data_IF_624443330245
#
_entry.id   IF_624443330245
#
_cell.length_a   1.000
_cell.length_b   1.000
_cell.length_c   1.000
_cell.angle_alpha   90.00
_cell.angle_beta   90.00
_cell.angle_gamma   90.00
#
_symmetry.space_group_name_H-M   'P 1'
#
loop_
_entity.id
_entity.type
_entity.pdbx_description
1 polymer ?
#
# COMPACT_ATOMS: atom_id res chain seq x y z
N UNK A 1 20.31 -2.81 12.92
CA UNK A 1 18.99 -3.60 12.57
C UNK A 1 19.76 -3.92 11.22
N UNK A 2 19.60 -4.65 10.57
CA UNK A 2 19.58 -5.32 8.97
C UNK A 2 18.78 -4.35 8.50
N UNK A 3 19.03 -3.96 7.07
CA UNK A 3 18.05 -3.19 5.86
C UNK A 3 16.84 -3.62 5.79
N UNK A 4 16.63 -4.62 5.53
CA UNK A 4 15.79 -5.88 5.65
C UNK A 4 14.51 -5.85 6.09
N UNK A 5 15.06 -6.08 7.85
CA UNK A 5 14.30 -5.68 8.97
C UNK A 5 13.75 -4.38 9.20
N UNK A 6 14.47 -3.68 9.09
CA UNK A 6 13.82 -2.09 9.05
C UNK A 6 13.05 -1.86 8.59
N UNK A 7 13.01 -2.59 6.80
CA UNK A 7 12.23 -2.13 5.37
C UNK A 7 11.00 -2.96 5.62
N UNK A 8 10.79 -4.11 6.66
CA UNK A 8 9.89 -5.07 6.92
C UNK A 8 8.88 -4.46 7.71
N UNK A 9 9.65 -3.50 8.93
CA UNK A 9 8.86 -2.96 10.19
C UNK A 9 8.31 -2.33 9.40
N UNK A 10 8.84 -1.21 8.66
CA UNK A 10 8.51 0.31 8.28
C UNK A 10 6.96 0.37 7.13
N UNK A 11 6.99 -1.06 6.54
CA UNK A 11 6.19 -1.46 5.45
C UNK A 11 5.35 -2.04 6.09
N UNK A 12 5.46 -2.74 7.49
CA UNK A 12 4.35 -3.58 7.81
C UNK A 12 3.47 -2.66 8.79
N UNK A 13 4.17 -1.65 9.39
CA UNK A 13 3.50 -0.64 10.11
C UNK A 13 2.49 0.35 9.40
N UNK A 14 3.12 0.93 8.16
CA UNK A 14 2.43 1.63 7.09
C UNK A 14 1.42 1.12 6.30
N UNK A 15 1.42 -0.17 6.19
CA UNK A 15 0.20 -0.82 5.38
C UNK A 15 -0.99 -1.23 6.49
N UNK A 16 -0.50 -1.45 8.09
CA UNK A 16 -1.81 -1.93 9.43
C UNK A 16 -1.96 -0.43 9.19
N UNK A 17 -1.46 0.89 9.28
CA UNK A 17 -2.30 2.18 9.64
C UNK A 17 -3.07 2.33 8.26
N UNK A 18 -2.70 1.83 6.91
CA UNK A 18 -3.54 2.10 5.48
C UNK A 18 -4.88 1.32 5.94
N UNK A 19 -4.57 0.08 6.22
CA UNK A 19 -5.89 -1.02 6.84
C UNK A 19 -7.09 0.09 7.98
N UNK A 20 -6.16 0.63 8.57
CA UNK A 20 -7.18 1.33 9.83
C UNK A 20 -8.18 2.75 8.88
N UNK A 21 -7.23 3.03 8.39
CA UNK A 21 -7.20 4.34 7.24
C UNK A 21 -8.62 4.20 6.19
N UNK A 22 -8.52 2.73 6.30
CA UNK A 22 -9.29 2.34 4.68
C UNK A 22 -10.57 1.66 5.12
N UNK A 23 -10.94 1.22 6.67
CA UNK A 23 -11.79 0.80 6.95
C UNK A 23 -13.45 1.61 6.94
N UNK A 24 -14.40 1.37 6.60
CA UNK A 24 -15.67 1.97 6.33
C UNK A 24 -15.53 3.27 7.89
N UNK A 25 -15.28 2.98 9.05
CA UNK A 25 -15.53 4.30 9.97
C UNK A 25 -14.97 5.53 9.71
N UNK A 26 -13.62 4.91 9.56
CA UNK A 26 -12.67 6.15 9.19
C UNK A 26 -12.65 6.79 7.57
N UNK A 27 -12.76 5.95 6.81
CA UNK A 27 -12.97 7.03 5.22
C UNK A 27 -14.28 7.25 5.20
N UNK A 28 -15.53 6.93 5.65
CA UNK A 28 -16.51 7.52 5.26
C UNK A 28 -17.15 8.76 4.99
N UNK A 29 -16.05 9.73 5.94
CA UNK A 29 -15.39 11.17 6.31
C UNK A 29 -15.37 11.82 5.25
N UNK A 30 -14.02 10.88 4.37
CA UNK A 30 -13.34 11.80 3.99
C UNK A 30 -13.53 11.32 2.56
N UNK A 31 -14.41 10.27 2.19
CA UNK A 31 -14.44 10.01 0.83
C UNK A 31 -15.02 11.30 -0.40
N UNK A 32 -16.04 12.05 0.62
CA UNK A 32 -16.38 13.60 -0.36
C UNK A 32 -14.92 14.19 -0.65
N UNK A 33 -13.79 14.14 0.00
CA UNK A 33 -12.79 15.29 0.00
C UNK A 33 -11.56 14.41 -0.35
N UNK A 34 -11.69 13.18 -1.08
CA UNK A 34 -10.74 12.48 -1.89
C UNK A 34 -11.41 12.77 -3.51
N UNK A 35 -12.99 12.02 -3.02
CA UNK A 35 -13.43 12.73 -4.60
C UNK A 35 -14.18 13.52 -5.15
N UNK A 36 -13.72 15.03 -4.47
CA UNK A 36 -14.53 15.98 -5.28
C UNK A 36 -15.75 16.17 -6.38
N UNK A 37 -15.34 15.62 -7.33
CA UNK A 37 -16.01 16.05 -8.63
C UNK A 37 -16.96 14.58 -8.59
N UNK A 38 -17.63 13.40 -7.44
CA UNK A 38 -18.14 13.13 -7.42
C UNK A 38 -19.57 13.05 -6.55
N UNK A 39 -20.78 13.34 -6.85
CA UNK A 39 -21.72 13.63 -5.99
C UNK A 39 -21.87 12.28 -5.09
N UNK A 40 -21.20 11.94 -3.87
CA UNK A 40 -21.02 11.35 -2.94
C UNK A 40 -22.27 11.71 -1.96
N UNK A 41 -23.64 10.70 -1.94
CA UNK A 41 -24.40 10.36 -1.17
C UNK A 41 -24.07 9.28 -0.61
N UNK A 42 -24.53 9.05 1.21
CA UNK A 42 -24.71 8.12 1.89
C UNK A 42 -25.80 7.43 1.55
N UNK A 43 -25.81 6.18 1.49
CA UNK A 43 -27.27 5.25 0.78
C UNK A 43 -26.59 4.93 -0.84
N UNK A 44 -26.44 5.67 -1.29
CA UNK A 44 -26.40 5.24 -3.19
C UNK A 44 -25.37 4.30 -3.10
N UNK A 45 -25.81 3.51 -4.54
CA UNK A 45 -24.80 2.56 -5.48
C UNK A 45 -22.95 2.58 -4.93
N UNK A 46 -22.98 4.02 -6.10
CA UNK A 46 -21.60 4.40 -5.88
C UNK A 46 -20.70 4.83 -4.76
N UNK A 47 -21.44 4.91 -3.60
CA UNK A 47 -21.09 5.63 -2.62
C UNK A 47 -20.54 4.25 -1.74
N UNK A 48 -21.39 2.98 -1.80
CA UNK A 48 -21.11 1.82 -1.24
C UNK A 48 -20.14 1.05 -2.03
N UNK A 49 -20.12 1.17 -3.00
CA UNK A 49 -19.08 0.41 -4.11
C UNK A 49 -17.78 0.95 -3.78
N UNK A 50 -17.74 2.13 -3.84
CA UNK A 50 -16.01 2.99 -3.32
C UNK A 50 -15.68 2.87 -2.34
N UNK A 51 -16.36 2.55 -0.91
CA UNK A 51 -16.47 2.37 0.53
C UNK A 51 -15.83 1.11 0.44
N UNK A 52 -16.37 0.16 -0.35
CA UNK A 52 -16.27 -1.82 -0.44
C UNK A 52 -14.61 -1.68 -1.10
N UNK A 53 -14.48 -0.82 -2.36
CA UNK A 53 -13.51 -0.66 -2.63
C UNK A 53 -12.08 -0.60 -1.97
N UNK A 54 -12.33 0.41 -1.31
CA UNK A 54 -10.77 0.81 -0.04
C UNK A 54 -10.95 0.11 0.83
N UNK A 55 -11.60 -0.54 1.44
CA UNK A 55 -11.93 -1.29 2.60
C UNK A 55 -11.36 -2.75 2.02
N UNK A 56 -11.43 -3.07 0.36
CA UNK A 56 -10.62 -4.54 -0.10
C UNK A 56 -9.09 -4.19 0.08
N UNK A 57 -8.80 -3.28 -0.50
CA UNK A 57 -7.57 -2.48 -0.63
C UNK A 57 -6.80 -2.48 0.41
N UNK A 58 -7.41 -2.30 2.16
CA UNK A 58 -6.43 -1.90 2.94
C UNK A 58 -6.76 -3.16 3.46
N UNK A 59 -7.80 -4.64 2.96
CA UNK A 59 -7.98 -5.45 3.98
C UNK A 59 -6.79 -6.40 3.05
N UNK A 60 -6.25 -5.94 2.23
CA UNK A 60 -5.08 -6.72 1.27
C UNK A 60 -3.65 -6.02 1.68
N UNK A 61 -3.45 -4.71 2.08
CA UNK A 61 -2.28 -4.43 2.28
C UNK A 61 -2.22 -4.49 3.99
N UNK A 62 -3.27 -4.57 5.04
CA UNK A 62 -2.94 -5.33 6.22
C UNK A 62 -2.75 -6.79 6.24
N UNK A 63 -3.35 -7.60 5.22
CA UNK A 63 -2.64 -8.75 5.43
C UNK A 63 -1.22 -9.09 5.18
N UNK A 64 -0.76 -8.37 4.10
CA UNK A 64 0.75 -8.05 3.17
C UNK A 64 1.61 -7.37 4.58
N UNK A 65 1.09 -6.90 5.43
CA UNK A 65 1.22 -5.63 6.54
C UNK A 65 1.71 -6.85 7.79
N UNK A 66 0.66 -7.43 7.73
CA UNK A 66 1.00 -8.18 9.35
C UNK A 66 2.35 -9.45 8.85
N UNK A 67 2.44 -10.18 7.59
CA UNK A 67 2.81 -10.71 6.88
C UNK A 67 4.76 -10.25 7.37
N UNK A 68 4.63 -8.64 6.71
CA UNK A 68 5.71 -8.09 6.64
C UNK A 68 6.33 -7.96 8.25
N UNK A 69 5.40 -7.47 9.01
CA UNK A 69 5.84 -7.85 10.55
C UNK A 69 6.20 -8.81 11.25
N UNK A 70 5.55 -10.02 11.11
CA UNK A 70 6.03 -11.09 11.71
C UNK A 70 7.32 -11.65 10.61
N UNK A 71 7.62 -11.16 9.79
CA UNK A 71 8.95 -11.70 8.58
C UNK A 71 10.13 -10.81 9.27
N UNK A 72 9.62 -10.11 9.63
CA UNK A 72 10.93 -8.86 10.45
C UNK A 72 11.76 -9.71 11.57
N UNK A 73 10.76 -10.96 11.99
CA UNK A 73 11.50 -11.34 13.34
C UNK A 73 12.75 -12.56 12.51
N UNK A 74 12.76 -12.85 11.06
CA UNK A 74 13.75 -13.65 10.24
C UNK A 74 14.25 -13.45 8.73
N UNK A 75 14.30 -11.96 8.58
CA UNK A 75 13.39 -11.57 7.16
C UNK A 75 14.64 -12.22 5.88
N UNK A 76 15.31 -12.93 6.46
CA UNK A 76 16.15 -13.71 5.59
C UNK A 76 15.07 -15.02 4.83
N UNK A 77 14.63 -15.68 5.51
CA UNK A 77 13.35 -16.78 5.18
C UNK A 77 12.18 -15.81 4.81
N UNK A 78 11.58 -14.09 5.21
CA UNK A 78 10.54 -13.52 3.95
C UNK A 78 11.35 -13.12 3.42
N UNK A 79 12.24 -13.00 2.46
CA UNK A 79 12.68 -12.18 1.36
C UNK A 79 11.83 -11.82 0.38
N UNK A 80 10.90 -13.07 -0.05
CA UNK A 80 10.08 -12.84 -0.67
C UNK A 80 8.70 -11.92 -0.37
N UNK A 81 8.76 -11.92 0.41
CA UNK A 81 7.70 -10.98 1.02
C UNK A 81 7.84 -9.34 -0.08
N UNK A 82 9.11 -8.81 0.23
CA UNK A 82 9.94 -7.87 -0.51
C UNK A 82 9.20 -7.52 -1.84
N UNK A 83 9.17 -8.57 -2.60
CA UNK A 83 9.10 -8.61 -4.40
C UNK A 83 7.31 -8.76 -4.56
N UNK A 84 6.67 -8.72 -3.17
CA UNK A 84 5.22 -8.98 -3.71
C UNK A 84 5.32 -7.42 -2.87
N UNK A 85 5.30 -6.86 -1.92
CA UNK A 85 5.36 -5.36 -1.44
C UNK A 85 5.41 -4.23 -2.95
N UNK A 86 6.53 -4.76 -3.73
CA UNK A 86 7.14 -3.93 -4.72
C UNK A 86 6.08 -3.71 -5.79
N UNK A 87 5.46 -5.55 -5.98
CA UNK A 87 4.38 -5.27 -6.85
C UNK A 87 2.97 -4.87 -6.44
N UNK A 88 2.94 -4.93 -5.30
CA UNK A 88 1.59 -3.97 -4.98
C UNK A 88 1.86 -2.66 -4.98
N UNK A 89 2.89 -1.88 -4.76
CA UNK A 89 2.88 -0.52 -4.66
C UNK A 89 2.70 -0.41 -5.95
N UNK A 90 3.66 -1.24 -7.09
CA UNK A 90 3.22 -0.46 -8.46
C UNK A 90 2.00 -0.95 -8.72
N UNK A 91 1.05 -1.60 -8.15
CA UNK A 91 -0.30 -1.67 -8.85
C UNK A 91 -1.27 -0.87 -8.13
N UNK A 92 -1.21 -0.44 -6.61
CA UNK A 92 -1.67 0.71 -6.29
C UNK A 92 -1.11 2.20 -6.81
N UNK A 93 0.30 2.28 -6.93
CA UNK A 93 0.27 3.35 -7.69
C UNK A 93 -0.10 3.45 -9.09
N UNK A 94 -0.89 3.07 -9.97
CA UNK A 94 -1.46 2.83 -11.54
C UNK A 94 -2.93 2.96 -10.63
N UNK A 95 -3.36 2.16 -9.72
CA UNK A 95 -5.09 2.52 -9.31
C UNK A 95 -4.85 4.37 -8.91
N UNK A 96 -4.07 4.80 -8.01
CA UNK A 96 -4.14 6.50 -7.86
C UNK A 96 -3.91 7.03 -9.06
N UNK A 97 -2.73 6.87 -10.00
CA UNK A 97 -2.71 7.39 -11.48
C UNK A 97 -3.82 7.50 -12.05
N UNK A 98 -4.89 6.55 -12.35
CA UNK A 98 -6.15 6.21 -12.92
C UNK A 98 -7.32 6.84 -11.86
N UNK A 99 -6.97 7.17 -10.70
CA UNK A 99 -8.13 7.47 -9.62
C UNK A 99 -8.03 8.89 -10.10
N UNK A 100 -6.75 9.52 -10.47
CA UNK A 100 -6.62 10.89 -11.21
C UNK A 100 -7.16 11.37 -12.28
N UNK A 101 -6.18 10.56 -13.20
CA UNK A 101 -6.34 10.78 -14.38
C UNK A 101 -8.68 10.20 -14.74
N UNK A 102 -9.29 9.82 -14.33
CA UNK A 102 -10.56 8.98 -14.73
C UNK A 102 -11.29 9.53 -13.75
N UNK A 103 -10.99 8.82 -12.37
CA UNK A 103 -12.06 9.30 -11.49
C UNK A 103 -12.52 10.29 -10.44
N UNK A 104 -11.88 11.61 -10.91
CA UNK A 104 -12.00 12.78 -10.20
C UNK A 104 -11.64 12.67 -8.79
N UNK A 105 -10.64 11.94 -8.68
CA UNK A 105 -9.69 11.94 -7.08
C UNK A 105 -8.99 13.61 -7.39
N UNK A 106 -8.76 14.13 -5.68
CA UNK A 106 -7.75 15.41 -5.80
C UNK A 106 -6.85 14.71 -6.02
N UNK A 107 -6.52 15.44 -7.45
CA UNK A 107 -5.05 16.49 -7.79
C UNK A 107 -4.18 15.93 -6.78
N UNK A 108 -3.65 17.08 -5.50
CA UNK A 108 -3.32 16.67 -4.85
C UNK A 108 -2.86 15.66 -3.85
N UNK A 109 -4.16 14.82 -3.71
CA UNK A 109 -3.98 13.27 -2.82
C UNK A 109 -2.99 12.72 -3.50
N UNK A 110 -4.00 12.26 -5.09
CA UNK A 110 -3.24 11.17 -5.65
C UNK A 110 -1.83 11.83 -6.31
N UNK A 111 -1.54 12.82 -6.10
CA UNK A 111 0.38 13.09 -6.32
C UNK A 111 0.97 12.77 -4.81
N UNK A 112 0.32 12.60 -4.18
CA UNK A 112 1.30 12.36 -2.85
C UNK A 112 1.16 11.16 -2.29
N UNK A 113 -0.57 10.59 -2.27
CA UNK A 113 0.16 9.07 -2.47
C UNK A 113 0.70 8.14 -4.11
N UNK A 114 0.85 8.97 -4.80
CA UNK A 114 2.37 8.48 -6.13
C UNK A 114 3.69 9.05 -5.69
N UNK A 115 3.61 9.38 -4.78
CA UNK A 115 5.20 9.89 -4.49
C UNK A 115 5.38 8.91 -3.58
N UNK A 116 4.52 8.38 -2.32
CA UNK A 116 4.86 7.64 -1.18
C UNK A 116 4.99 5.96 -2.21
N UNK A 117 4.45 5.58 -3.12
CA UNK A 117 4.63 4.44 -3.75
C UNK A 117 6.03 4.64 -4.70
N UNK A 118 6.23 5.73 -4.98
CA UNK A 118 8.05 5.52 -6.03
C UNK A 118 8.92 5.81 -4.59
N UNK A 119 8.87 5.92 -2.95
CA UNK A 119 9.41 6.06 -1.91
C UNK A 119 9.81 4.70 -1.95
N UNK A 120 8.64 3.91 -1.57
CA UNK A 120 8.28 2.46 -1.07
C UNK A 120 8.87 1.43 -2.22
N UNK A 121 8.77 1.53 -3.44
CA UNK A 121 9.06 0.78 -4.31
C UNK A 121 11.13 0.71 -4.48
N UNK A 122 11.25 2.25 -4.30
CA UNK A 122 13.19 2.64 -4.37
C UNK A 122 13.40 1.72 -3.34
N UNK A 123 13.20 1.78 -1.92
CA UNK A 123 13.63 1.59 -0.88
C UNK A 123 13.23 0.04 -0.95
N UNK A 124 12.30 -1.01 -1.32
CA UNK A 124 12.51 -2.45 -1.63
C UNK A 124 13.24 -2.93 -2.95
N UNK A 125 13.19 -2.04 -4.12
CA UNK A 125 14.06 -2.25 -4.88
C UNK A 125 15.69 -2.76 -4.25
N UNK A 126 15.97 -1.15 -3.54
CA UNK A 126 17.39 -1.51 -2.90
C UNK A 126 17.47 -2.25 -1.94
N UNK A 127 17.13 -2.94 -0.95
CA UNK A 127 16.88 -4.13 -0.05
C UNK A 127 17.01 -5.29 -0.75
N UNK A 128 15.92 -5.66 -1.43
CA UNK A 128 16.04 -6.61 -2.18
C UNK A 128 17.39 -6.97 -2.97
N UNK A 129 17.57 -6.23 -3.60
CA UNK A 129 19.32 -6.14 -4.23
C UNK A 129 20.43 -6.19 -3.25
N UNK A 130 19.86 -5.65 -2.17
CA UNK A 130 21.40 -6.19 -0.95
C UNK A 130 21.25 -7.34 -0.64
N UNK A 131 19.75 -8.17 -0.76
CA UNK A 131 19.87 -9.38 -0.21
C UNK A 131 20.15 -10.74 -1.15
N UNK A 132 19.59 -10.41 -2.32
CA UNK A 132 20.30 -10.67 -3.21
C UNK A 132 21.95 -11.20 -3.81
N UNK A 133 22.48 -10.41 -3.54
CA UNK A 133 23.94 -10.18 -3.60
C UNK A 133 24.74 -11.25 -2.35
N UNK A 134 23.96 -11.08 -0.91
CA UNK A 134 24.40 -12.11 0.21
C UNK A 134 24.28 -13.49 0.00
N UNK A 135 23.07 -13.89 -0.40
CA UNK A 135 23.31 -15.65 -1.03
C UNK A 135 24.01 -16.22 -1.63
N UNK A 136 24.94 -17.28 -0.94
CA UNK A 136 25.33 -18.13 -2.00
C UNK A 136 24.20 -19.30 -2.64
N UNK A 137 24.43 -18.52 -4.43
CA UNK A 137 24.23 -19.67 -4.73
C UNK A 137 24.33 -20.79 -4.59
N UNK A 138 23.73 -21.58 -3.74
CA UNK A 138 24.10 -22.93 -3.24
C UNK A 138 23.19 -23.98 -4.43
N UNK A 139 23.69 -23.47 -5.25
CA UNK A 139 22.91 -24.58 -6.75
C UNK A 139 23.86 -26.21 -6.45
#
# INVERSE_FOLDING_TARGET
MTKARLFLIAIGVFYIINLICTLPFSTVSSLGTMYPGVELHRGEPIFTLLQDAWAVVGLQLGAIGAVALWGAREPGRYEAVIPVVIATEVVDGLWDFYSIVWSHEAFWLGLATLAIHVVWIGWGLLVWRAMASKSPRTT
#
